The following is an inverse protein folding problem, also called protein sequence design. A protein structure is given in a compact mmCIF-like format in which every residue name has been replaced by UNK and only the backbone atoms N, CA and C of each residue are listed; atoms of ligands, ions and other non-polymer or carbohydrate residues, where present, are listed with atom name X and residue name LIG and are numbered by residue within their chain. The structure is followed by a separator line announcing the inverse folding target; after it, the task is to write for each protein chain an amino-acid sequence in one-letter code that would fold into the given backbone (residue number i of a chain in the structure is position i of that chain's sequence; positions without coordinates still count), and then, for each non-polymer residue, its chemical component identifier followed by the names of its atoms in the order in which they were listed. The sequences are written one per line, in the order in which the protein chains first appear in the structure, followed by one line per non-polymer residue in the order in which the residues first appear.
data_IF_156611636291
#
_entry.id   IF_156611636291
#
_cell.length_a   1.000
_cell.length_b   1.000
_cell.length_c   1.000
_cell.angle_alpha   90.00
_cell.angle_beta   90.00
_cell.angle_gamma   90.00
#
_symmetry.space_group_name_H-M   'P 1'
#
loop_
_entity.id
_entity.type
_entity.pdbx_description
1 polymer ?
#
# COMPACT_ATOMS: atom_id res chain seq x y z
N UNK A 1 13.27 -5.47 13.51
CA UNK A 1 13.78 -3.92 13.78
C UNK A 1 14.35 -3.85 15.28
N UNK A 2 14.96 -2.84 15.18
CA UNK A 2 15.39 -2.42 16.72
C UNK A 2 14.40 -1.53 17.38
N UNK A 3 13.89 -1.99 17.96
CA UNK A 3 12.72 -1.39 19.11
C UNK A 3 12.84 0.06 19.42
N UNK A 4 14.52 0.35 19.85
CA UNK A 4 14.76 1.66 20.04
C UNK A 4 14.62 2.53 18.60
N UNK A 5 14.76 2.02 17.45
CA UNK A 5 14.65 2.99 16.06
C UNK A 5 13.53 3.18 15.88
N UNK A 6 12.20 2.32 16.51
CA UNK A 6 11.00 2.72 15.87
C UNK A 6 10.39 3.44 17.30
N UNK A 7 10.74 3.24 18.50
CA UNK A 7 10.31 4.33 19.39
C UNK A 7 11.26 5.92 18.95
N UNK A 8 12.31 6.40 18.55
CA UNK A 8 12.85 7.35 17.87
C UNK A 8 11.92 7.68 16.97
N UNK A 9 11.61 6.93 15.59
CA UNK A 9 10.20 7.62 14.65
C UNK A 9 9.24 8.10 15.19
N UNK A 10 9.03 7.23 15.85
CA UNK A 10 7.64 7.68 16.61
C UNK A 10 8.07 9.56 17.24
N UNK A 11 9.26 9.53 18.23
CA UNK A 11 8.99 10.60 19.29
C UNK A 11 9.33 11.55 17.92
N UNK A 12 10.14 11.41 16.82
CA UNK A 12 10.30 12.21 15.84
C UNK A 12 9.29 12.75 14.87
N UNK A 13 8.60 11.36 14.65
CA UNK A 13 7.64 12.23 13.71
C UNK A 13 6.95 12.67 14.54
N UNK A 14 5.84 12.51 15.43
CA UNK A 14 5.21 13.26 16.58
C UNK A 14 5.22 14.75 16.37
N UNK A 15 6.85 14.94 16.90
CA UNK A 15 7.39 16.55 17.09
C UNK A 15 7.73 16.58 16.20
N UNK A 16 7.84 16.87 14.78
CA UNK A 16 8.40 17.01 13.67
C UNK A 16 6.18 17.56 12.92
N UNK A 17 5.50 16.82 12.87
CA UNK A 17 4.25 17.25 12.74
C UNK A 17 2.90 17.61 13.94
N UNK A 18 3.81 17.65 14.64
CA UNK A 18 2.81 18.43 16.16
C UNK A 18 1.44 19.12 15.54
N UNK A 19 1.89 19.62 14.65
CA UNK A 19 0.73 21.07 14.51
C UNK A 19 -0.64 20.76 13.35
N UNK A 20 0.07 19.66 12.63
CA UNK A 20 -0.38 18.94 11.41
C UNK A 20 -1.30 17.46 12.16
N UNK A 21 -2.62 17.93 11.11
CA UNK A 21 -3.53 16.53 10.81
C UNK A 21 -2.44 15.33 9.79
N UNK A 22 -2.10 14.81 10.33
CA UNK A 22 -1.23 13.54 9.54
C UNK A 22 -1.28 12.26 9.72
N UNK A 23 -0.90 11.22 9.05
CA UNK A 23 -0.55 9.95 9.24
C UNK A 23 0.79 9.49 8.87
N UNK A 24 1.98 8.83 9.43
CA UNK A 24 2.96 8.51 9.09
C UNK A 24 3.02 6.88 9.90
N UNK A 25 3.30 6.27 8.43
CA UNK A 25 3.20 4.62 8.60
C UNK A 25 4.53 4.00 8.06
N UNK A 26 4.87 3.01 8.65
CA UNK A 26 6.10 2.07 7.89
C UNK A 26 5.43 0.91 7.28
N UNK A 27 6.21 0.86 6.26
CA UNK A 27 5.66 -0.36 5.50
C UNK A 27 6.90 -0.89 4.89
N UNK A 28 6.44 -1.76 3.84
CA UNK A 28 7.65 -3.08 3.36
C UNK A 28 8.16 -3.78 4.28
N UNK A 29 9.58 -4.58 3.80
CA UNK A 29 10.06 -5.49 4.38
C UNK A 29 10.50 -5.05 6.11
N UNK A 30 10.42 -3.89 6.76
CA UNK A 30 10.78 -3.59 7.84
C UNK A 30 9.14 -3.85 8.72
N UNK A 31 8.30 -3.68 8.03
CA UNK A 31 6.61 -4.23 8.42
C UNK A 31 6.08 -5.57 8.65
N UNK A 32 6.86 -6.34 7.83
CA UNK A 32 7.13 -7.47 7.60
C UNK A 32 7.66 -8.72 8.71
N UNK A 33 8.75 -8.17 9.53
CA UNK A 33 9.87 -8.62 10.35
C UNK A 33 10.73 -9.37 9.33
N UNK A 34 10.86 -9.29 8.13
CA UNK A 34 11.64 -9.25 7.05
C UNK A 34 12.99 -8.71 6.47
N UNK A 35 13.13 -7.34 7.26
CA UNK A 35 14.21 -6.42 7.35
C UNK A 35 15.67 -7.57 7.59
N UNK A 36 16.48 -7.52 6.70
CA UNK A 36 17.98 -7.47 7.21
C UNK A 36 18.68 -6.30 7.97
N UNK A 37 19.47 -6.41 8.41
CA UNK A 37 19.82 -5.51 9.11
C UNK A 37 20.34 -4.23 7.90
N UNK A 38 20.44 -4.50 7.03
CA UNK A 38 20.50 -3.56 6.20
C UNK A 38 19.91 -3.44 5.04
N UNK A 39 18.70 -3.40 5.42
CA UNK A 39 17.37 -3.31 4.90
C UNK A 39 16.76 -1.56 4.98
N UNK A 40 16.58 -1.36 3.93
CA UNK A 40 15.87 0.23 3.86
C UNK A 40 14.79 0.76 4.72
N UNK A 41 14.93 1.96 4.82
CA UNK A 41 13.58 1.97 6.08
C UNK A 41 12.12 2.99 5.16
N UNK A 42 11.37 2.00 4.56
CA UNK A 42 10.02 2.45 4.05
C UNK A 42 8.77 3.02 4.88
N UNK A 43 9.05 4.65 4.57
CA UNK A 43 8.01 5.23 5.50
C UNK A 43 7.52 6.12 4.34
N UNK A 44 5.81 6.50 4.47
CA UNK A 44 5.06 7.07 4.01
C UNK A 44 4.50 8.20 5.00
N UNK A 45 4.22 9.60 5.14
CA UNK A 45 3.57 10.36 5.31
C UNK A 45 2.78 11.04 4.98
N UNK A 46 1.20 10.47 5.22
CA UNK A 46 -0.27 11.43 4.46
C UNK A 46 -0.17 12.93 5.16
N UNK A 47 -0.04 14.34 4.74
CA UNK A 47 -0.59 15.22 5.12
C UNK A 47 -1.19 16.55 4.20
N UNK A 48 -1.80 17.33 4.14
CA UNK A 48 -2.58 18.48 3.51
C UNK A 48 -0.93 19.61 2.86
N UNK A 49 -0.48 20.01 3.69
CA UNK A 49 0.18 21.27 3.39
C UNK A 49 2.21 20.68 4.75
N UNK A 50 2.89 20.57 3.94
CA UNK A 50 4.40 20.74 4.63
C UNK A 50 5.17 21.79 3.84
N UNK A 51 5.53 22.63 4.29
CA UNK A 51 6.63 23.80 4.06
C UNK A 51 7.69 22.92 3.20
N UNK A 52 8.47 23.74 2.13
CA UNK A 52 9.64 22.99 1.73
C UNK A 52 10.74 22.75 2.47
N UNK A 53 10.91 24.38 3.15
CA UNK A 53 11.87 23.94 4.28
C UNK A 53 11.94 22.42 5.11
N UNK A 54 10.43 22.05 5.71
CA UNK A 54 10.21 21.56 6.64
C UNK A 54 10.26 19.63 5.79
N UNK A 55 9.93 19.68 4.60
CA UNK A 55 10.05 18.41 3.96
C UNK A 55 11.39 18.28 3.38
N UNK A 56 12.50 19.53 3.28
CA UNK A 56 14.12 19.11 3.28
C UNK A 56 14.27 18.74 4.40
N UNK A 57 14.15 19.27 5.75
CA UNK A 57 14.29 18.72 6.83
C UNK A 57 14.41 17.49 7.04
N UNK A 58 13.43 16.60 6.91
CA UNK A 58 12.50 15.12 6.92
C UNK A 58 13.85 14.17 5.97
N UNK A 59 13.63 14.88 4.63
CA UNK A 59 14.76 14.25 3.60
C UNK A 59 15.68 13.99 4.33
N UNK A 60 16.44 14.93 4.79
CA UNK A 60 17.84 14.93 5.25
C UNK A 60 17.90 14.20 6.85
N UNK A 61 16.98 14.24 7.45
CA UNK A 61 16.77 13.46 8.72
C UNK A 61 16.43 11.81 8.49
N UNK A 62 15.86 11.42 7.37
CA UNK A 62 15.73 10.13 6.93
C UNK A 62 16.88 9.53 6.18
N UNK A 63 17.77 10.37 5.17
CA UNK A 63 19.14 9.74 4.72
C UNK A 63 20.15 10.18 5.96
N UNK A 64 20.12 10.73 7.16
CA UNK A 64 21.32 10.41 8.25
C UNK A 64 20.79 9.30 8.92
N UNK A 65 19.78 9.51 9.09
CA UNK A 65 19.31 7.86 9.91
C UNK A 65 19.64 6.13 9.23
N UNK A 66 19.18 6.49 7.44
CA UNK A 66 20.24 5.34 7.08
C UNK A 66 21.82 5.29 6.79
N UNK A 67 22.10 6.24 6.73
CA UNK A 67 23.85 6.58 6.89
C UNK A 67 24.06 5.95 8.43
N UNK A 68 23.10 6.73 9.38
CA UNK A 68 23.89 6.51 10.97
C UNK A 68 23.45 4.88 10.98
N UNK A 69 22.90 4.10 10.86
CA UNK A 69 22.38 2.70 10.96
C UNK A 69 22.91 1.68 10.06
N UNK A 70 23.58 2.20 8.52
CA UNK A 70 24.25 1.47 7.64
C UNK A 70 23.08 0.72 7.31
N UNK A 71 22.14 1.45 6.89
CA UNK A 71 20.57 0.64 6.15
C UNK A 71 21.04 1.80 4.46
N UNK A 72 20.19 0.75 3.67
CA UNK A 72 20.44 0.58 1.74
C UNK A 72 19.65 2.14 2.06
N UNK A 73 20.01 2.91 0.93
CA UNK A 73 19.15 4.19 0.40
C UNK A 73 18.05 3.76 -0.99
N UNK A 74 17.44 3.67 -0.88
CA UNK A 74 16.41 3.39 -2.12
C UNK A 74 15.80 5.00 -2.77
N UNK A 75 16.47 5.17 -4.04
CA UNK A 75 17.03 6.39 -5.27
C UNK A 75 15.92 5.97 -6.16
N UNK A 76 15.28 4.92 -6.68
CA UNK A 76 14.69 4.35 -7.23
C UNK A 76 13.20 5.34 -7.67
N UNK A 77 12.76 5.65 -6.81
CA UNK A 77 11.69 7.08 -6.83
C UNK A 77 12.20 7.82 -6.08
N UNK A 78 11.85 9.29 -6.17
CA UNK A 78 12.59 10.79 -5.62
C UNK A 78 12.11 10.68 -4.17
N UNK A 79 12.67 10.93 -2.60
CA UNK A 79 12.48 10.83 -1.53
C UNK A 79 11.26 11.83 -1.08
N UNK A 80 11.83 13.56 -1.95
CA UNK A 80 9.77 13.85 -1.71
C UNK A 80 8.65 13.35 -2.30
N UNK A 81 8.53 12.45 -3.55
CA UNK A 81 7.33 11.77 -3.74
C UNK A 81 6.96 10.63 -2.94
N UNK A 82 7.94 10.03 -2.21
CA UNK A 82 7.68 8.55 -1.53
C UNK A 82 7.39 8.87 -0.41
N UNK A 83 8.52 9.70 0.77
CA UNK A 83 8.23 10.50 2.28
C UNK A 83 6.84 10.91 2.64
N UNK A 84 6.80 12.12 1.73
CA UNK A 84 5.30 13.06 2.26
C UNK A 84 4.29 12.84 1.01
N UNK A 85 3.19 12.40 0.91
CA UNK A 85 1.84 12.65 0.37
C UNK A 85 0.70 13.44 0.72
N UNK A 86 0.30 14.31 0.09
CA UNK A 86 -1.18 14.82 0.23
C UNK A 86 -1.93 13.90 0.46
N UNK A 87 -3.12 14.20 1.32
CA UNK A 87 -4.59 13.15 1.24
C UNK A 87 -5.26 12.84 0.31
N UNK A 88 -4.93 13.99 -0.89
CA UNK A 88 -6.07 13.55 -2.45
C UNK A 88 -4.96 12.73 -2.64
N UNK A 89 -3.91 12.91 -2.88
CA UNK A 89 -3.52 11.51 -3.45
C UNK A 89 -3.44 10.13 -3.11
N UNK A 90 -3.48 10.05 -1.69
CA UNK A 90 -3.76 8.60 -1.32
C UNK A 90 -5.26 8.75 -1.34
N UNK A 91 -6.08 9.64 -1.59
CA UNK A 91 -7.64 9.59 -1.97
C UNK A 91 -7.58 8.85 -3.69
N UNK A 92 -6.93 9.03 -4.03
CA UNK A 92 -6.89 8.59 -5.69
C UNK A 92 -6.44 7.25 -6.01
N UNK A 93 -5.44 7.20 -5.08
CA UNK A 93 -4.51 5.73 -4.66
C UNK A 93 -5.53 4.92 -3.91
N UNK A 94 -6.53 5.00 -3.39
CA UNK A 94 -7.65 4.19 -2.76
C UNK A 94 -8.73 4.40 -3.71
N UNK A 95 -9.04 5.45 -4.39
CA UNK A 95 -10.23 5.47 -5.79
C UNK A 95 -9.70 4.56 -6.41
N UNK A 96 -8.78 4.12 -6.74
CA UNK A 96 -7.86 2.93 -7.91
C UNK A 96 -7.54 3.62 -9.44
N UNK A 97 -7.32 4.72 -9.37
CA UNK A 97 -6.52 6.02 -10.20
C UNK A 97 -5.12 5.38 -10.46
N UNK A 98 -4.74 4.39 -9.62
CA UNK A 98 -3.16 3.83 -10.23
C UNK A 98 -3.51 2.41 -11.39
N UNK A 99 -4.99 2.20 -12.05
CA UNK A 99 -4.94 1.11 -13.02
C UNK A 99 -5.89 1.94 -14.04
N UNK A 100 -5.89 1.56 -15.21
CA UNK A 100 -6.67 1.65 -16.44
C UNK A 100 -8.32 0.97 -16.56
N UNK A 101 -9.08 2.02 -17.09
CA UNK A 101 -10.16 1.69 -17.40
C UNK A 101 -10.32 1.78 -18.96
N UNK A 102 -10.94 0.74 -19.24
CA UNK A 102 -11.40 0.51 -20.92
C UNK A 102 -12.74 -0.21 -21.15
N UNK A 103 -13.51 0.00 -21.98
CA UNK A 103 -14.89 -0.81 -22.25
C UNK A 103 -15.66 -1.65 -20.82
N UNK A 104 -15.38 -1.34 -19.73
CA UNK A 104 -15.19 -1.68 -18.47
C UNK A 104 -14.86 -2.51 -17.76
N UNK A 105 -13.34 -3.05 -18.42
CA UNK A 105 -12.37 -3.60 -18.25
C UNK A 105 -11.43 -2.88 -17.59
N UNK A 106 -11.23 -3.43 -16.05
CA UNK A 106 -9.08 -2.79 -15.58
C UNK A 106 -8.18 -3.37 -16.66
N UNK A 107 -7.42 -2.62 -16.33
CA UNK A 107 -6.18 -2.84 -17.09
C UNK A 107 -5.14 -2.66 -16.06
N UNK A 108 -3.99 -3.48 -15.70
CA UNK A 108 -2.96 -3.39 -14.98
C UNK A 108 -1.93 -2.91 -15.65
N UNK A 109 -1.15 -1.39 -15.63
CA UNK A 109 -0.63 -0.69 -16.01
C UNK A 109 0.76 -1.59 -16.15
N UNK A 110 1.36 -2.27 -17.32
CA UNK A 110 2.83 -2.32 -17.05
C UNK A 110 4.10 -1.16 -16.41
N UNK A 111 5.24 -1.78 -15.58
CA UNK A 111 6.28 -0.95 -14.68
C UNK A 111 7.05 -0.62 -15.80
N UNK A 112 6.71 0.62 -16.16
CA UNK A 112 7.78 1.33 -17.15
C UNK A 112 9.15 1.79 -16.38
N UNK A 113 10.26 1.33 -16.93
CA UNK A 113 11.83 1.69 -15.96
C UNK A 113 12.20 3.04 -16.32
N UNK A 114 11.61 3.86 -16.96
CA UNK A 114 11.28 5.13 -17.67
C UNK A 114 11.24 6.32 -16.39
N UNK A 115 12.57 7.25 -16.51
CA UNK A 115 12.30 8.37 -15.17
C UNK A 115 11.26 8.97 -15.38
N UNK A 116 10.60 9.22 -16.33
CA UNK A 116 9.24 10.12 -16.47
C UNK A 116 8.03 8.81 -15.72
N UNK A 117 7.84 7.71 -16.13
CA UNK A 117 7.30 6.80 -15.46
C UNK A 117 7.21 6.67 -13.91
N UNK A 118 9.07 6.52 -13.79
CA UNK A 118 8.90 6.32 -12.34
C UNK A 118 8.94 7.45 -11.14
N UNK A 119 8.55 8.80 -12.00
CA UNK A 119 7.96 9.97 -11.64
C UNK A 119 6.42 9.97 -11.99
N UNK A 120 5.60 9.45 -12.31
CA UNK A 120 4.33 9.74 -12.62
C UNK A 120 3.44 9.42 -11.30
N UNK A 121 2.57 10.12 -11.34
CA UNK A 121 1.08 10.27 -10.13
C UNK A 121 0.75 8.54 -10.29
N UNK A 122 0.60 8.05 -11.44
CA UNK A 122 0.00 7.00 -11.79
C UNK A 122 0.47 5.46 -10.99
N UNK A 123 2.30 5.70 -11.18
CA UNK A 123 2.54 4.79 -10.46
C UNK A 123 2.79 5.48 -9.07
N UNK A 124 2.51 6.21 -8.09
CA UNK A 124 2.67 6.95 -6.90
C UNK A 124 1.48 6.39 -6.50
N UNK A 125 0.27 6.42 -6.99
CA UNK A 125 -1.02 6.15 -6.48
C UNK A 125 -0.76 4.36 -6.56
N UNK A 126 -0.46 3.30 -7.29
CA UNK A 126 0.02 2.08 -7.34
C UNK A 126 0.50 1.58 -5.77
N UNK A 127 1.84 2.82 -6.09
CA UNK A 127 2.88 2.36 -4.64
C UNK A 127 1.60 2.64 -3.32
N UNK A 128 1.44 3.72 -3.38
CA UNK A 128 0.46 4.07 -1.77
C UNK A 128 -0.82 2.87 -1.88
N UNK A 129 -1.44 2.32 -2.88
CA UNK A 129 -2.37 1.49 -2.44
C UNK A 129 -1.69 0.43 -2.21
N UNK A 130 -0.67 0.30 -3.00
CA UNK A 130 0.27 -1.11 -2.33
C UNK A 130 0.90 -1.13 -0.81
N UNK A 131 1.22 0.00 -0.78
CA UNK A 131 1.85 0.29 0.50
C UNK A 131 0.59 0.00 1.88
N UNK A 132 -0.72 0.76 2.03
CA UNK A 132 -1.86 0.36 2.16
C UNK A 132 -2.55 -0.64 2.52
N UNK A 133 -2.66 -1.67 1.63
CA UNK A 133 -3.27 -2.95 1.45
C UNK A 133 -1.94 -3.99 1.65
N UNK A 134 -0.47 -3.70 2.11
CA UNK A 134 0.38 -4.56 2.87
C UNK A 134 0.09 -4.29 4.36
N UNK A 135 1.24 -5.00 4.86
CA UNK A 135 1.38 -5.13 6.26
C UNK A 135 1.84 -3.81 6.51
N UNK A 136 1.26 -3.02 7.56
CA UNK A 136 1.79 -1.21 8.21
C UNK A 136 1.86 -1.44 9.47
N UNK A 137 2.66 -0.13 9.69
CA UNK A 137 3.25 -0.31 11.47
C UNK A 137 2.99 1.34 11.37
N UNK A 138 1.84 1.84 12.11
CA UNK A 138 1.78 3.28 12.77
C UNK A 138 3.02 3.84 13.28
N UNK A 139 3.66 5.04 12.97
CA UNK A 139 4.53 5.43 13.78
C UNK A 139 3.94 7.05 14.37
N UNK A 140 3.17 7.23 13.99
CA UNK A 140 2.77 8.74 14.21
C UNK A 140 1.66 9.17 14.12
N UNK A 141 0.64 9.83 14.46
CA UNK A 141 -0.76 10.52 13.62
C UNK A 141 -2.10 9.51 13.86
N UNK A 142 -3.38 9.73 13.07
CA UNK A 142 -4.10 9.22 13.19
C UNK A 142 -4.84 8.03 12.53
N UNK A 143 -4.39 7.36 14.21
CA UNK A 143 -4.41 5.51 13.71
C UNK A 143 -5.80 4.90 13.22
N UNK A 144 -7.01 5.64 13.02
CA UNK A 144 -8.50 5.94 12.54
C UNK A 144 -8.53 5.88 11.46
N UNK A 145 -7.72 7.12 10.53
CA UNK A 145 -7.57 7.43 9.14
C UNK A 145 -6.55 6.61 8.69
N UNK A 146 -5.56 6.07 9.49
CA UNK A 146 -4.78 5.17 8.92
C UNK A 146 -5.76 3.66 7.96
N UNK A 147 -6.70 3.21 9.12
CA UNK A 147 -7.41 2.17 9.17
C UNK A 147 -8.26 2.08 7.93
N UNK A 148 -9.18 3.73 7.77
CA UNK A 148 -10.01 3.82 7.12
C UNK A 148 -9.12 3.79 5.57
N UNK A 149 -8.05 4.05 5.49
CA UNK A 149 -7.31 4.10 3.99
C UNK A 149 -7.03 2.82 3.62
N UNK A 150 -6.68 1.63 4.75
CA UNK A 150 -6.77 0.63 4.69
C UNK A 150 -7.77 -0.17 3.94
N UNK A 151 -8.78 -0.29 5.06
CA UNK A 151 -10.37 -0.45 4.44
C UNK A 151 -11.04 -0.24 2.80
N UNK A 152 -10.53 1.44 2.49
CA UNK A 152 -11.12 1.61 1.06
C UNK A 152 -9.77 1.05 -0.27
N UNK A 153 -8.57 0.87 0.17
CA UNK A 153 -7.37 0.28 -0.18
C UNK A 153 -7.60 -1.46 -0.63
N UNK A 154 -8.21 -2.11 0.57
CA UNK A 154 -8.56 -3.47 0.24
C UNK A 154 -10.22 -3.74 -0.27
N UNK A 155 -11.11 -2.61 -0.60
CA UNK A 155 -11.92 -2.35 -1.03
C UNK A 155 -11.60 -2.43 -2.86
N UNK A 156 -10.77 -1.40 -2.96
CA UNK A 156 -10.47 -1.35 -4.18
C UNK A 156 -9.84 -2.45 -4.92
N UNK A 157 -8.62 -2.75 -4.08
CA UNK A 157 -8.12 -4.05 -4.29
C UNK A 157 -8.79 -5.30 -5.27
N UNK A 158 -10.01 -5.68 -4.45
CA UNK A 158 -10.96 -6.83 -4.61
C UNK A 158 -11.95 -6.47 -5.79
N UNK A 159 -12.32 -5.06 -6.03
CA UNK A 159 -12.98 -5.01 -6.97
C UNK A 159 -11.95 -4.82 -8.46
N UNK A 160 -10.98 -4.40 -7.97
CA UNK A 160 -9.96 -4.79 -9.13
C UNK A 160 -9.38 -6.69 -9.83
N UNK A 161 -9.88 -7.18 -8.72
CA UNK A 161 -9.52 -8.41 -8.54
C UNK A 161 -10.65 -9.40 -9.29
N UNK A 162 -11.80 -8.73 -8.89
CA UNK A 162 -12.91 -9.31 -9.49
C UNK A 162 -13.17 -9.11 -10.98
N UNK A 163 -13.17 -7.96 -11.29
CA UNK A 163 -13.15 -6.89 -12.60
C UNK A 163 -12.04 -8.00 -13.98
N UNK A 164 -10.90 -8.22 -13.25
CA UNK A 164 -9.96 -8.58 -13.81
C UNK A 164 -10.10 -10.07 -14.46
N UNK A 165 -11.31 -11.17 -13.20
CA UNK A 165 -11.13 -12.52 -13.62
C UNK A 165 -12.63 -12.84 -13.71
N UNK A 166 -13.66 -12.23 -12.96
CA UNK A 166 -15.38 -12.58 -12.97
C UNK A 166 -15.22 -13.60 -12.86
N UNK A 167 -14.96 -14.69 -11.42
CA UNK A 167 -15.10 -15.75 -11.30
C UNK A 167 -15.06 -15.94 -9.58
N UNK A 168 -15.51 -17.00 -9.48
CA UNK A 168 -15.94 -17.22 -7.79
C UNK A 168 -14.69 -17.74 -7.68
N UNK A 169 -14.13 -17.25 -6.27
CA UNK A 169 -12.55 -17.24 -6.05
C UNK A 169 -12.50 -17.20 -4.61
N UNK A 170 -11.80 -18.70 -3.95
CA UNK A 170 -11.21 -18.68 -2.56
C UNK A 170 -10.24 -18.06 -2.40
N UNK A 171 -9.65 -17.87 -1.20
CA UNK A 171 -8.70 -17.01 -0.43
C UNK A 171 -7.55 -17.44 -0.58
N UNK A 172 -6.94 -18.70 -1.43
CA UNK A 172 -6.00 -19.35 -1.88
C UNK A 172 -5.37 -18.71 -3.71
N UNK A 173 -6.82 -18.93 -4.22
CA UNK A 173 -6.99 -18.27 -5.65
C UNK A 173 -6.94 -16.37 -5.26
N UNK A 174 -7.37 -16.20 -4.99
CA UNK A 174 -7.70 -14.39 -4.57
C UNK A 174 -5.78 -14.17 -4.07
N UNK A 175 -4.86 -14.48 -3.09
CA UNK A 175 -3.70 -14.36 -2.80
C UNK A 175 -2.98 -14.86 -4.04
N UNK A 176 -3.00 -15.55 -4.41
CA UNK A 176 -2.29 -16.18 -5.81
C UNK A 176 -2.69 -15.35 -7.00
N UNK A 177 -3.87 -14.63 -7.50
CA UNK A 177 -3.70 -13.82 -8.22
C UNK A 177 -3.62 -12.24 -7.70
N UNK A 178 -3.49 -11.91 -6.34
CA UNK A 178 -2.92 -11.08 -6.00
C UNK A 178 -1.44 -11.04 -6.30
N UNK A 179 -0.74 -11.87 -5.80
CA UNK A 179 0.86 -11.93 -5.99
C UNK A 179 1.29 -11.96 -7.75
N UNK A 180 0.48 -12.29 -8.41
CA UNK A 180 0.78 -12.22 -9.66
C UNK A 180 0.05 -13.03 -10.98
N UNK A 181 0.67 -13.35 -12.06
CA UNK A 181 0.42 -14.19 -13.10
C UNK A 181 1.39 -15.21 -13.38
N UNK A 182 1.99 -16.30 -14.29
CA UNK A 182 2.89 -16.53 -14.69
C UNK A 182 3.78 -15.27 -15.82
N UNK A 183 2.87 -14.48 -15.82
CA UNK A 183 4.20 -13.20 -17.04
C UNK A 183 4.47 -11.90 -15.94
N UNK A 184 3.90 -11.73 -14.83
CA UNK A 184 4.03 -10.41 -14.07
C UNK A 184 3.74 -10.69 -12.80
N UNK A 185 4.43 -10.68 -11.99
CA UNK A 185 4.94 -10.19 -10.66
C UNK A 185 4.93 -9.47 -9.56
N UNK A 186 5.10 -9.20 -8.57
CA UNK A 186 5.46 -8.29 -7.29
C UNK A 186 5.61 -6.48 -8.09
N UNK A 187 5.79 -5.80 -7.80
CA UNK A 187 5.64 -4.39 -8.29
C UNK A 187 5.70 -4.66 -9.76
N UNK A 188 6.06 -5.60 -10.75
CA UNK A 188 5.26 -5.75 -11.91
C UNK A 188 3.87 -5.46 -12.51
N UNK A 189 3.35 -5.69 -10.85
CA UNK A 189 1.73 -6.35 -10.87
C UNK A 189 0.88 -5.33 -10.05
N UNK A 190 0.87 -6.21 -8.92
CA UNK A 190 -0.13 -5.52 -7.68
C UNK A 190 0.77 -5.39 -6.75
N UNK A 191 1.95 -5.24 -6.66
CA UNK A 191 2.87 -5.07 -6.16
C UNK A 191 3.22 -5.79 -4.79
N UNK A 192 2.94 -6.96 -4.82
CA UNK A 192 3.14 -8.55 -3.40
C UNK A 192 4.58 -9.24 -3.98
N UNK A 193 5.52 -9.32 -3.68
CA UNK A 193 6.31 -10.39 -3.65
C UNK A 193 5.70 -12.05 -2.85
N UNK A 194 6.02 -12.93 -4.16
CA UNK A 194 5.99 -14.02 -3.50
C UNK A 194 6.78 -14.75 -2.37
N UNK A 195 6.42 -14.17 -1.10
CA UNK A 195 7.44 -14.74 0.00
C UNK A 195 6.36 -14.79 1.54
N UNK A 196 6.52 -16.31 1.76
CA UNK A 196 5.50 -16.63 3.10
C UNK A 196 5.22 -16.01 3.89
N UNK A 197 5.97 -14.69 4.49
CA UNK A 197 5.28 -13.95 5.27
C UNK A 197 4.31 -12.68 4.90
N UNK A 198 4.71 -12.50 3.33
CA UNK A 198 3.65 -11.70 2.65
C UNK A 198 2.44 -12.87 2.63
N UNK A 199 2.52 -13.47 1.98
CA UNK A 199 1.48 -14.69 1.86
C UNK A 199 0.18 -14.88 2.90
N UNK A 200 1.18 -15.35 3.92
CA UNK A 200 0.37 -15.57 5.25
C UNK A 200 -0.58 -14.08 5.53
N UNK A 201 0.16 -13.37 5.66
CA UNK A 201 -0.19 -11.91 5.55
C UNK A 201 -1.65 -11.55 5.10
N UNK A 202 -1.53 -11.77 3.30
CA UNK A 202 -2.34 -11.75 2.35
C UNK A 202 -3.84 -12.60 2.45
N UNK A 203 -3.12 -14.02 2.73
CA UNK A 203 -4.15 -15.05 3.36
C UNK A 203 -4.92 -14.82 4.46
N UNK A 204 -4.65 -14.28 5.59
CA UNK A 204 -5.60 -13.35 7.11
C UNK A 204 -6.34 -12.22 6.44
N UNK A 205 -5.81 -11.10 5.67
CA UNK A 205 -6.41 -9.98 5.18
C UNK A 205 -7.87 -10.12 4.39
N UNK A 206 -7.27 -11.35 3.45
CA UNK A 206 -8.46 -11.24 2.46
C UNK A 206 -8.95 -12.28 3.14
N UNK A 207 -9.04 -13.32 4.21
CA UNK A 207 -9.94 -14.34 4.86
C UNK A 207 -10.84 -12.95 5.40
N UNK A 208 -10.34 -12.19 6.17
CA UNK A 208 -11.22 -11.72 7.27
C UNK A 208 -12.15 -10.58 6.50
N UNK A 209 -11.25 -9.72 6.01
CA UNK A 209 -12.31 -8.88 5.04
C UNK A 209 -13.49 -9.84 3.83
N UNK A 210 -13.17 -10.70 3.20
CA UNK A 210 -14.37 -11.88 2.05
C UNK A 210 -15.61 -12.10 3.31
N UNK A 211 -15.27 -12.67 4.61
CA UNK A 211 -16.10 -13.07 5.65
C UNK A 211 -16.78 -11.71 6.09
N UNK A 212 -16.06 -10.51 6.14
CA UNK A 212 -16.80 -9.06 6.81
C UNK A 212 -17.73 -8.70 5.52
N UNK A 213 -17.58 -9.01 3.97
CA UNK A 213 -18.77 -8.72 3.22
C UNK A 213 -19.20 -9.96 2.90
N UNK A 214 -19.20 -11.13 2.70
CA UNK A 214 -20.60 -11.84 3.46
C UNK A 214 -21.18 -11.77 3.77
N UNK A 215 -20.86 -11.08 5.16
CA UNK A 215 -21.54 -10.65 6.55
C UNK A 215 -22.59 -9.91 6.05
N UNK A 216 -22.05 -8.62 5.48
CA UNK A 216 -22.85 -7.32 5.10
C UNK A 216 -23.57 -7.99 3.47
N UNK A 217 -23.53 -9.04 3.66
CA UNK A 217 -24.48 -9.52 2.10
C UNK A 217 -23.92 -8.62 0.72
N UNK A 218 -23.03 -8.37 0.28
CA UNK A 218 -22.00 -8.24 -1.18
C UNK A 218 -21.36 -9.27 -1.61
N UNK A 219 -20.88 -10.36 -0.92
CA UNK A 219 -20.26 -11.51 -1.26
C UNK A 219 -21.69 -12.61 -0.83
N UNK A 220 -21.80 -13.67 -1.70
CA UNK A 220 -22.39 -15.11 -1.17
C UNK A 220 -21.14 -15.89 -1.08
N UNK A 221 -21.11 -17.03 -0.86
CA UNK A 221 -20.26 -17.77 -0.76
C UNK A 221 -20.84 -19.64 -0.60
N UNK A 222 -20.05 -20.27 -1.20
CA UNK A 222 -20.22 -22.15 -1.32
C UNK A 222 -19.06 -22.34 -1.46
N UNK A 223 -18.77 -23.91 -0.99
CA UNK A 223 -17.73 -24.45 -0.47
C UNK A 223 -16.14 -23.22 -0.84
N UNK A 224 -16.16 -22.61 0.95
CA UNK A 224 -15.54 -21.62 0.85
C UNK A 224 -14.84 -20.86 -0.96
N UNK A 225 -15.97 -20.64 -1.76
CA UNK A 225 -15.47 -19.54 -2.75
C UNK A 225 -16.39 -18.75 -2.61
N UNK A 226 -15.86 -17.02 -2.85
CA UNK A 226 -17.04 -16.41 -2.77
C UNK A 226 -16.65 -15.28 -4.17
N UNK A 227 -18.10 -14.76 -4.24
CA UNK A 227 -18.33 -13.77 -5.41
C UNK A 227 -19.59 -12.81 -5.57
N UNK A 228 -19.27 -11.80 -6.14
CA UNK A 228 -20.16 -10.66 -5.74
C UNK A 228 -21.76 -11.11 -5.77
N UNK A 229 -22.32 -10.42 -5.28
CA UNK A 229 -23.96 -10.59 -5.28
C UNK A 229 -24.38 -9.67 -6.48
N UNK A 230 -23.69 -8.49 -6.76
CA UNK A 230 -24.02 -7.22 -7.45
C UNK A 230 -23.05 -7.08 -8.55
N UNK A 231 -22.96 -6.50 -9.86
CA UNK A 231 -21.67 -5.96 -10.26
C UNK A 231 -21.77 -4.52 -10.15
N UNK A 232 -22.56 -3.79 -8.97
CA UNK A 232 -22.07 -2.38 -8.36
C UNK A 232 -21.00 -2.61 -7.29
N UNK A 233 -20.72 -4.13 -7.17
CA UNK A 233 -19.85 -4.32 -6.34
C UNK A 233 -18.25 -4.43 -6.77
N UNK A 234 -18.45 -5.08 -8.13
CA UNK A 234 -17.09 -4.92 -8.77
C UNK A 234 -16.83 -3.29 -9.84
N UNK A 235 -17.68 -3.01 -9.43
CA UNK A 235 -17.83 -1.25 -10.58
C UNK A 235 -16.94 -0.34 -9.58
N UNK A 236 -16.01 -0.07 -10.32
CA UNK A 236 -14.87 1.26 -9.91
C UNK A 236 -15.59 2.68 -10.63
N UNK A 237 -15.51 3.66 -10.11
CA UNK A 237 -15.78 4.81 -10.20
C UNK A 237 -15.70 5.12 -11.96
#
# INVERSE_FOLDING_TARGET
MNIKLIDKLKETYTSFFEEEKHVTYLYGSQAYDMARNTSDLDLVTIVDNISPQKLENLISYVIDLHKKHGLEIDNEVPHEKKLVVPFDMMNFAVEGRGFHYSEGKVIVPTLEKSEAYLSSNELMYRILLNTITGKTLLISGDQKLLEDYKNKGWDTMFRVMWNLHNEELSVRDLVQKLIGTPNRQGEAYMGYKDKAKIREFLEHEVEKRLRDYEKKGLLWSKNERFKPIDEDFITLI
#
